data_IF_252587212826
#
_entry.id   IF_252587212826
#
_cell.length_a   1.000
_cell.length_b   1.000
_cell.length_c   1.000
_cell.angle_alpha   90.00
_cell.angle_beta   90.00
_cell.angle_gamma   90.00
#
_symmetry.space_group_name_H-M   'P 1'
#
loop_
_entity.id
_entity.type
_entity.pdbx_description
1 polymer ?
#
# COMPACT_ATOMS: atom_id res chain seq x y z
N UNK A 1 -0.31 -0.50 14.14
CA UNK A 1 -0.85 0.70 14.20
C UNK A 1 -2.67 0.53 13.99
N UNK A 2 -3.12 1.65 14.72
CA UNK A 2 -4.27 1.49 14.99
C UNK A 2 -5.44 1.62 13.66
N UNK A 3 -6.38 0.66 13.42
CA UNK A 3 -6.95 0.77 12.71
C UNK A 3 -7.38 1.78 11.59
N UNK A 4 -7.76 3.00 12.35
CA UNK A 4 -8.65 3.82 11.82
C UNK A 4 -6.86 5.37 11.06
N UNK A 5 -6.08 4.68 11.27
CA UNK A 5 -4.55 5.57 10.74
C UNK A 5 -4.48 4.91 9.57
N UNK A 6 -4.61 3.78 9.27
CA UNK A 6 -3.96 3.02 8.26
C UNK A 6 -5.34 3.35 7.46
N UNK A 7 -6.50 3.58 7.63
CA UNK A 7 -7.63 3.99 6.78
C UNK A 7 -7.68 5.48 5.85
N UNK A 8 -6.91 6.55 7.31
CA UNK A 8 -6.98 7.55 6.61
C UNK A 8 -5.92 7.76 5.80
N UNK A 9 -4.49 6.98 5.98
CA UNK A 9 -3.66 7.01 4.91
C UNK A 9 -3.90 6.53 3.82
N UNK A 10 -4.70 5.05 3.53
CA UNK A 10 -5.45 4.42 2.16
C UNK A 10 -6.08 5.74 2.10
N UNK A 11 -7.23 6.13 2.66
CA UNK A 11 -7.94 7.63 1.82
C UNK A 11 -7.23 8.35 1.34
N UNK A 12 -6.21 9.39 2.45
CA UNK A 12 -5.53 10.21 1.81
C UNK A 12 -4.47 9.52 0.00
N UNK A 13 -4.34 8.30 -0.13
CA UNK A 13 -3.40 7.69 -1.55
C UNK A 13 -4.74 7.95 -2.54
N UNK A 14 -5.90 7.75 -2.55
CA UNK A 14 -7.00 7.68 -3.03
C UNK A 14 -7.48 9.21 -3.78
N UNK A 15 -7.61 10.11 -3.04
CA UNK A 15 -7.34 11.53 -3.00
C UNK A 15 -6.35 12.19 -3.98
N UNK A 16 -4.78 11.69 -3.43
CA UNK A 16 -4.32 12.13 -4.37
C UNK A 16 -3.83 11.39 -5.70
N UNK A 17 -4.31 10.20 -5.86
CA UNK A 17 -5.06 9.56 -7.36
C UNK A 17 -5.81 9.99 -7.92
N UNK A 18 -6.42 10.80 -7.12
CA UNK A 18 -8.02 11.12 -8.00
C UNK A 18 -7.53 12.57 -8.48
N UNK A 19 -6.30 13.46 -8.10
CA UNK A 19 -5.34 14.36 -8.61
C UNK A 19 -4.80 14.21 -9.77
N UNK A 20 -4.95 12.64 -10.65
CA UNK A 20 -4.20 12.39 -11.87
C UNK A 20 -2.57 11.73 -11.68
N UNK A 21 -2.13 12.41 -10.41
CA UNK A 21 -0.96 12.06 -10.39
C UNK A 21 -1.04 10.04 -9.74
N UNK A 22 -0.37 9.75 -10.59
CA UNK A 22 0.13 8.23 -10.52
C UNK A 22 0.92 7.96 -8.81
N UNK A 23 0.74 6.89 -8.12
CA UNK A 23 0.87 6.38 -6.93
C UNK A 23 1.78 4.92 -7.31
N UNK A 24 2.92 5.39 -6.59
CA UNK A 24 4.05 3.81 -7.15
C UNK A 24 4.26 2.82 -5.45
N UNK A 25 4.07 1.64 -5.13
CA UNK A 25 4.59 1.10 -4.01
C UNK A 25 5.97 0.30 -4.45
N UNK A 26 6.72 0.41 -4.00
CA UNK A 26 8.19 -0.30 -3.72
C UNK A 26 8.53 -0.86 -1.77
N UNK A 27 8.58 -2.19 -2.37
CA UNK A 27 9.37 -2.48 -1.20
C UNK A 27 10.06 -3.98 -0.97
N UNK A 28 10.87 -4.62 -0.32
CA UNK A 28 11.57 -5.64 -0.32
C UNK A 28 10.44 -7.13 0.26
N UNK A 29 9.57 -6.47 1.04
CA UNK A 29 8.86 -7.46 1.32
C UNK A 29 7.58 -6.79 1.90
N UNK A 30 6.15 -7.13 2.29
CA UNK A 30 5.04 -6.45 2.49
C UNK A 30 4.60 -7.42 3.11
N UNK A 31 3.91 -6.58 4.72
CA UNK A 31 3.40 -7.71 5.74
C UNK A 31 2.09 -6.83 5.33
N UNK A 32 0.87 -7.46 5.88
CA UNK A 32 -0.32 -7.31 5.99
C UNK A 32 -0.73 -5.78 6.05
N UNK A 33 -0.52 -4.81 6.87
CA UNK A 33 -0.52 -3.50 6.81
C UNK A 33 0.07 -2.64 5.94
N UNK A 34 1.21 -3.33 5.49
CA UNK A 34 2.03 -2.17 4.31
C UNK A 34 1.82 -2.84 3.44
N UNK A 35 1.24 -3.93 2.71
CA UNK A 35 0.15 -4.38 1.87
C UNK A 35 -1.38 -3.60 1.83
N UNK A 36 -1.87 -3.36 2.73
CA UNK A 36 -3.12 -2.93 2.77
C UNK A 36 -2.88 -1.70 1.90
N UNK A 37 -2.15 -0.62 2.55
CA UNK A 37 -1.42 0.73 1.68
C UNK A 37 -1.08 0.44 0.52
N UNK A 38 -0.10 -0.28 0.04
CA UNK A 38 0.20 -0.67 -0.97
C UNK A 38 -1.00 -1.17 -1.90
N UNK A 39 -1.89 -1.79 -1.77
CA UNK A 39 -2.67 -2.18 -2.84
C UNK A 39 -3.78 -0.95 -2.96
N UNK A 40 -3.51 0.31 -2.75
CA UNK A 40 -4.13 1.64 -3.10
C UNK A 40 -3.60 2.41 -3.96
N UNK A 41 -2.12 1.49 -4.51
CA UNK A 41 -1.13 2.65 -5.32
C UNK A 41 -2.13 1.87 -6.98
N UNK A 42 -1.24 2.86 -7.71
CA UNK A 42 -1.57 2.65 -9.15
C UNK A 42 -0.50 1.18 -9.63
N UNK A 43 0.25 0.71 -8.97
CA UNK A 43 1.62 -0.51 -9.36
C UNK A 43 1.98 -0.36 -8.29
N UNK A 44 2.20 -1.81 -7.81
CA UNK A 44 2.98 -2.56 -6.82
C UNK A 44 4.21 -3.20 -7.09
N UNK A 45 5.16 -2.94 -6.89
CA UNK A 45 6.45 -3.74 -7.04
C UNK A 45 7.17 -4.30 -5.56
N UNK A 46 7.77 -5.83 -6.00
CA UNK A 46 8.50 -6.35 -4.74
C UNK A 46 9.68 -6.45 -5.22
N UNK A 47 10.93 -6.17 -4.49
CA UNK A 47 11.99 -7.19 -4.65
C UNK A 47 11.41 -8.72 -5.12
N UNK A 48 12.55 -9.33 -6.30
CA UNK A 48 12.16 -11.22 -6.70
C UNK A 48 12.11 -11.66 -5.48
N UNK A 49 13.04 -11.48 -4.72
CA UNK A 49 12.92 -12.67 -3.43
C UNK A 49 12.59 -12.13 -2.24
N UNK A 50 11.53 -10.99 -2.33
CA UNK A 50 10.39 -10.52 -1.23
C UNK A 50 9.41 -11.39 -0.80
N UNK A 51 9.15 -11.19 -0.09
CA UNK A 51 7.64 -12.23 0.84
C UNK A 51 6.71 -11.04 1.04
N UNK A 52 5.52 -11.70 0.68
CA UNK A 52 4.18 -11.23 1.25
C UNK A 52 3.62 -12.04 2.26
N UNK A 53 3.70 -11.40 3.55
CA UNK A 53 2.97 -11.73 4.76
C UNK A 53 1.28 -11.23 4.48
N UNK A 54 0.65 -12.49 4.67
CA UNK A 54 -0.81 -12.03 4.77
C UNK A 54 -1.65 -13.31 5.46
N UNK A 55 -2.19 -12.67 6.69
CA UNK A 55 -2.56 -13.92 7.60
C UNK A 55 -4.36 -13.78 7.23
N UNK A 56 -5.08 -14.62 7.95
CA UNK A 56 -6.71 -14.66 7.78
C UNK A 56 -7.52 -14.57 9.02
#
# INVERSE_FOLDING_TARGET
AEPSKLQEIAESINIFKASGKRVYAYAEGYGQSQYFLAAQADEVMMDPMGMLFIEG
#
